data_IF_490830671557
#
_entry.id   IF_490830671557
#
_cell.length_a   1.000
_cell.length_b   1.000
_cell.length_c   1.000
_cell.angle_alpha   90.00
_cell.angle_beta   90.00
_cell.angle_gamma   90.00
#
_symmetry.space_group_name_H-M   'P 1'
#
loop_
_entity.id
_entity.type
_entity.pdbx_description
1 polymer ?
#
# COMPACT_ATOMS: atom_id res chain seq x y z
N UNK A 1 -30.20 40.46 -26.41
CA UNK A 1 -29.22 39.35 -25.61
C UNK A 1 -29.86 37.84 -26.85
N UNK A 2 -28.87 37.16 -28.07
CA UNK A 2 -29.79 36.15 -28.50
C UNK A 2 -29.42 34.97 -27.96
N UNK A 3 -30.88 33.73 -28.48
CA UNK A 3 -30.94 33.05 -27.89
C UNK A 3 -29.83 31.38 -27.71
N UNK A 4 -29.32 31.64 -28.92
CA UNK A 4 -28.15 30.75 -29.21
C UNK A 4 -27.06 30.87 -27.86
N UNK A 5 -26.60 32.18 -27.22
CA UNK A 5 -25.50 32.03 -26.37
C UNK A 5 -26.48 31.35 -25.01
N UNK A 6 -27.36 31.14 -25.07
CA UNK A 6 -27.65 30.47 -23.39
C UNK A 6 -27.77 29.21 -23.48
N UNK A 7 -28.00 28.10 -25.13
CA UNK A 7 -28.26 26.49 -25.24
C UNK A 7 -26.15 26.21 -25.45
N UNK A 8 -25.62 27.13 -25.80
CA UNK A 8 -23.91 26.93 -26.00
C UNK A 8 -23.67 26.76 -23.97
N UNK A 9 -23.86 27.97 -23.10
CA UNK A 9 -23.86 27.53 -22.06
C UNK A 9 -24.22 26.39 -21.35
N UNK A 10 -25.41 25.65 -21.68
CA UNK A 10 -26.15 24.81 -20.88
C UNK A 10 -25.49 23.25 -21.77
N UNK A 11 -24.89 23.11 -22.93
CA UNK A 11 -24.20 21.94 -23.04
C UNK A 11 -23.15 21.83 -22.38
N UNK A 12 -22.36 23.04 -22.37
CA UNK A 12 -20.74 22.90 -21.77
C UNK A 12 -20.89 22.87 -19.99
N UNK A 13 -22.07 22.49 -19.56
CA UNK A 13 -22.35 22.49 -17.90
C UNK A 13 -22.69 20.94 -17.65
N UNK A 14 -23.01 20.28 -19.00
CA UNK A 14 -23.28 19.12 -18.98
C UNK A 14 -22.57 17.65 -19.32
N UNK A 15 -21.50 18.68 -19.72
CA UNK A 15 -19.80 17.98 -20.14
C UNK A 15 -19.06 17.73 -18.67
N UNK A 16 -19.11 18.85 -17.59
CA UNK A 16 -18.68 18.71 -16.82
C UNK A 16 -19.14 17.89 -15.19
N UNK A 17 -20.04 16.87 -15.80
CA UNK A 17 -20.81 16.70 -14.85
C UNK A 17 -20.20 15.24 -15.01
N UNK A 18 -20.15 14.41 -16.43
CA UNK A 18 -19.42 13.79 -16.41
C UNK A 18 -18.00 13.03 -16.61
N UNK A 19 -17.34 14.22 -16.16
CA UNK A 19 -16.19 14.30 -16.13
C UNK A 19 -15.03 13.56 -14.96
N UNK A 20 -15.66 13.57 -13.77
CA UNK A 20 -15.18 12.87 -12.45
C UNK A 20 -15.57 11.76 -12.24
N UNK A 21 -16.21 10.89 -13.36
CA UNK A 21 -16.24 9.59 -12.45
C UNK A 21 -14.79 8.93 -13.02
N UNK A 22 -13.95 9.60 -13.66
CA UNK A 22 -13.14 8.11 -14.37
C UNK A 22 -12.01 7.66 -13.65
N UNK A 23 -11.30 8.61 -12.57
CA UNK A 23 -10.44 8.66 -11.65
C UNK A 23 -10.24 8.04 -10.04
N UNK A 24 -10.93 7.13 -10.38
CA UNK A 24 -10.83 6.28 -8.74
C UNK A 24 -10.58 4.94 -8.92
N UNK A 25 -9.90 4.43 -9.88
CA UNK A 25 -9.16 3.28 -9.86
C UNK A 25 -8.43 3.40 -8.41
N UNK A 26 -8.69 3.10 -7.55
CA UNK A 26 -7.82 2.58 -6.32
C UNK A 26 -7.00 1.86 -6.46
N UNK A 27 -5.75 2.28 -7.04
CA UNK A 27 -4.67 1.53 -7.01
C UNK A 27 -4.46 1.11 -5.62
N UNK A 28 -5.43 -0.36 -5.41
CA UNK A 28 -4.98 -1.14 -4.49
C UNK A 28 -3.55 -0.84 -4.07
N UNK A 29 -2.97 -0.51 -2.48
CA UNK A 29 -1.44 -0.12 -2.17
C UNK A 29 -0.90 -1.32 -2.40
N UNK A 30 -0.52 -1.30 -3.08
CA UNK A 30 0.54 -2.48 -3.29
C UNK A 30 1.52 -2.71 -1.97
N UNK A 31 1.82 -1.18 -1.54
CA UNK A 31 2.93 -1.01 -0.62
C UNK A 31 2.44 -1.65 1.22
N UNK A 32 2.33 -2.53 1.50
CA UNK A 32 1.60 -3.09 2.25
C UNK A 32 3.09 -3.48 3.82
N UNK A 33 2.09 -2.96 4.98
CA UNK A 33 3.60 -3.55 6.56
C UNK A 33 3.60 -4.87 6.52
N UNK A 34 4.82 -5.34 6.55
CA UNK A 34 5.05 -6.99 7.16
C UNK A 34 6.07 -6.97 7.98
N UNK A 35 5.88 -7.72 9.25
CA UNK A 35 6.22 -7.84 10.31
C UNK A 35 7.61 -8.95 10.18
N UNK A 36 8.74 -8.59 10.90
CA UNK A 36 9.71 -9.11 11.05
C UNK A 36 9.65 -10.79 12.25
N UNK A 37 9.58 -11.53 11.38
CA UNK A 37 8.92 -12.99 12.45
C UNK A 37 10.69 -14.11 12.68
N UNK A 38 11.64 -13.50 11.61
CA UNK A 38 12.86 -14.12 11.73
C UNK A 38 13.96 -13.58 11.88
N UNK A 39 14.82 -13.72 12.42
CA UNK A 39 15.92 -13.21 13.05
C UNK A 39 17.64 -13.57 12.55
N UNK A 40 16.64 -14.35 11.65
CA UNK A 40 18.25 -15.34 11.28
C UNK A 40 18.64 -14.33 9.90
N UNK A 41 17.96 -13.25 9.37
CA UNK A 41 18.07 -12.35 8.69
C UNK A 41 17.84 -10.97 9.13
N UNK A 42 19.40 -10.22 9.69
CA UNK A 42 19.00 -9.41 10.38
C UNK A 42 19.01 -7.79 9.70
N UNK A 43 19.31 -7.83 8.18
CA UNK A 43 19.13 -6.91 7.10
C UNK A 43 17.57 -6.70 6.68
N UNK A 44 17.19 -5.20 7.15
CA UNK A 44 15.58 -5.25 7.19
C UNK A 44 14.88 -4.77 5.88
N UNK A 45 16.13 -5.46 4.55
CA UNK A 45 16.01 -5.29 3.19
C UNK A 45 15.87 -6.42 2.80
N UNK A 46 16.17 -7.86 4.01
CA UNK A 46 15.79 -9.10 3.26
C UNK A 46 14.54 -9.46 3.27
N UNK A 47 14.02 -9.94 2.22
CA UNK A 47 11.95 -10.67 2.52
C UNK A 47 12.19 -11.45 3.19
N UNK A 48 13.49 -12.48 3.64
CA UNK A 48 13.00 -14.08 3.97
C UNK A 48 12.59 -14.07 5.35
N UNK A 49 12.69 -13.33 6.51
CA UNK A 49 12.36 -13.08 7.55
C UNK A 49 10.86 -12.16 7.78
N UNK A 50 9.86 -12.00 7.09
CA UNK A 50 8.94 -11.20 7.01
C UNK A 50 7.22 -11.86 6.60
N UNK A 51 6.69 -11.64 7.49
CA UNK A 51 5.04 -11.81 7.65
C UNK A 51 4.15 -11.26 7.64
N UNK A 52 3.49 -11.31 7.16
CA UNK A 52 2.04 -10.43 7.02
C UNK A 52 1.00 -10.92 7.94
N UNK A 53 0.51 -9.29 8.85
CA UNK A 53 -0.69 -9.54 9.95
C UNK A 53 -1.08 -7.90 9.43
N UNK A 54 -2.44 -8.78 9.72
CA UNK A 54 -3.95 -7.17 9.68
C UNK A 54 -3.74 -6.61 10.77
N UNK A 55 -3.03 -7.19 11.81
CA UNK A 55 -2.94 -6.32 13.05
C UNK A 55 -1.79 -5.66 13.21
N UNK A 56 -1.93 -4.52 14.18
CA UNK A 56 -0.17 -4.12 14.85
C UNK A 56 0.48 -5.32 15.68
N UNK A 57 1.31 -6.03 15.52
CA UNK A 57 2.43 -6.46 16.06
C UNK A 57 2.81 -6.31 16.83
N UNK A 58 3.56 -4.58 16.75
CA UNK A 58 4.63 -4.41 17.17
C UNK A 58 4.76 -4.04 18.88
N UNK A 59 5.46 -4.92 19.39
CA UNK A 59 5.34 -4.21 20.78
C UNK A 59 6.66 -3.61 21.17
N UNK A 60 7.02 -2.78 22.10
CA UNK A 60 7.99 -1.59 22.37
C UNK A 60 9.48 -2.31 22.47
N UNK A 61 10.55 -2.00 22.64
CA UNK A 61 11.73 -2.66 22.74
C UNK A 61 11.92 -3.36 21.63
N UNK A 62 13.64 -3.54 21.54
CA UNK A 62 14.19 -4.40 20.03
C UNK A 62 14.85 -3.69 19.19
N UNK A 63 14.49 -4.55 17.72
CA UNK A 63 15.54 -4.09 16.14
C UNK A 63 14.33 -3.63 15.24
N UNK A 64 14.39 -4.09 14.24
CA UNK A 64 13.26 -4.18 13.93
C UNK A 64 11.91 -4.59 13.84
N UNK A 65 11.15 -4.17 13.97
CA UNK A 65 9.53 -4.86 14.11
C UNK A 65 9.23 -5.20 12.69
N UNK A 66 9.05 -3.62 11.90
CA UNK A 66 8.28 -4.30 11.00
C UNK A 66 8.66 -3.05 9.32
N UNK A 67 8.23 -3.71 8.02
CA UNK A 67 8.88 -2.72 7.47
C UNK A 67 7.76 -2.63 6.58
N UNK A 68 7.79 -1.43 5.31
CA UNK A 68 6.39 -1.84 4.48
C UNK A 68 7.45 -2.07 3.23
N UNK A 69 6.74 -2.77 2.10
CA UNK A 69 7.17 -3.70 1.04
C UNK A 69 6.26 -3.35 -0.59
N UNK A 70 6.45 -2.50 -1.16
CA UNK A 70 5.52 -3.34 -2.29
C UNK A 70 5.77 -4.20 -2.64
N UNK A 71 4.26 -4.77 -2.95
CA UNK A 71 4.12 -6.41 -3.51
C UNK A 71 3.93 -6.55 -5.05
N UNK A 72 3.60 -5.35 -5.20
CA UNK A 72 3.69 -5.27 -6.91
C UNK A 72 2.48 -5.76 -7.56
N UNK A 73 2.35 -7.07 -8.67
CA UNK A 73 0.91 -7.99 -8.54
C UNK A 73 0.69 -8.80 -8.33
N UNK A 74 1.78 -8.89 -6.88
CA UNK A 74 0.94 -10.36 -6.05
C UNK A 74 -0.17 -10.32 -5.62
N UNK A 75 -0.59 -11.82 -5.19
CA UNK A 75 -2.11 -11.53 -4.51
C UNK A 75 -1.75 -10.48 -3.25
N UNK A 76 -3.15 -10.22 -2.87
CA UNK A 76 -3.36 -9.71 -1.47
C UNK A 76 -3.09 -11.00 -0.68
N UNK A 77 -1.86 -10.82 0.71
CA UNK A 77 -1.49 -11.53 1.73
C UNK A 77 -2.60 -11.39 2.33
N UNK A 78 -2.60 -12.63 3.20
CA UNK A 78 -3.32 -13.25 4.60
C UNK A 78 -2.42 -13.65 5.69
N UNK A 79 -3.08 -13.10 7.34
CA UNK A 79 -2.45 -12.93 8.58
C UNK A 79 -0.74 -14.78 8.60
N UNK A 80 -0.32 -14.44 8.46
CA UNK A 80 0.91 -15.47 8.38
C UNK A 80 1.61 -15.89 6.86
N UNK A 81 1.31 -15.16 5.97
CA UNK A 81 2.02 -15.73 4.43
C UNK A 81 3.05 -14.35 4.56
N UNK A 82 3.97 -15.55 4.54
CA UNK A 82 5.41 -15.15 4.06
C UNK A 82 5.64 -13.79 3.09
N UNK A 83 6.48 -13.20 3.01
CA UNK A 83 6.75 -11.79 2.07
C UNK A 83 7.26 -12.83 0.94
N UNK A 84 7.14 -12.46 -0.39
CA UNK A 84 7.43 -13.22 -1.42
C UNK A 84 9.09 -12.46 -1.76
N UNK A 85 9.55 -13.68 -2.14
CA UNK A 85 11.37 -13.57 -1.89
C UNK A 85 11.76 -12.81 -3.25
N UNK A 86 10.43 -12.20 -4.16
CA UNK A 86 11.12 -12.14 -5.60
C UNK A 86 9.76 -10.92 -6.31
N UNK A 87 10.01 -10.26 -6.57
CA UNK A 87 8.79 -9.30 -7.34
C UNK A 87 8.22 -8.43 -5.95
N UNK A 88 9.18 -7.93 -5.17
CA UNK A 88 9.01 -7.12 -4.35
C UNK A 88 10.17 -6.00 -4.12
N UNK A 89 9.66 -4.76 -3.65
CA UNK A 89 10.39 -3.89 -3.72
C UNK A 89 10.21 -3.21 -1.98
N UNK A 90 11.37 -3.30 -1.34
CA UNK A 90 11.60 -2.39 0.42
C UNK A 90 11.19 -0.70 0.08
N UNK A 91 10.12 -0.47 0.92
CA UNK A 91 10.61 0.71 1.24
C UNK A 91 11.21 1.49 2.28
N UNK A 92 12.41 2.59 1.31
CA UNK A 92 13.36 2.68 2.28
C UNK A 92 13.27 4.37 3.31
N UNK A 93 13.39 3.99 4.30
CA UNK A 93 13.03 4.82 5.55
C UNK A 93 11.12 4.33 6.32
N UNK A 94 11.00 3.05 5.86
CA UNK A 94 9.66 2.94 6.14
C UNK A 94 10.23 1.69 7.47
N UNK A 95 10.94 1.64 7.64
CA UNK A 95 11.57 0.34 9.64
C UNK A 95 10.78 0.92 10.54
N UNK A 96 10.01 0.33 11.19
CA UNK A 96 9.59 0.78 12.47
C UNK A 96 10.13 -0.50 13.47
N UNK A 97 11.15 0.12 14.74
CA UNK A 97 11.73 -0.51 15.66
C UNK A 97 10.30 -0.82 16.92
N UNK A 98 11.07 -2.37 17.51
CA UNK A 98 10.11 -2.90 17.99
C UNK A 98 10.73 -4.40 18.25
N UNK A 99 9.18 -5.23 18.56
CA UNK A 99 9.73 -6.51 18.57
C UNK A 99 8.21 -6.87 17.82
N UNK A 100 8.29 -7.93 17.21
CA UNK A 100 6.57 -8.60 16.80
C UNK A 100 6.52 -10.04 17.97
N UNK A 101 5.19 -9.54 18.46
CA UNK A 101 4.44 -10.41 19.52
C UNK A 101 3.29 -11.27 18.49
N UNK A 102 4.09 -12.38 18.51
CA UNK A 102 3.60 -13.69 17.86
C UNK A 102 2.81 -14.61 18.74
#
# INVERSE_FOLDING_TARGET
MNKIKKVALGILMAGLAFGFSAFTTVKKRSVLIYYKVNMSYPNANDPRGYEYYSGDMCAPGGNTCSAQWDIGTHLPPTDGDALPISGVTFQTGSVYSGHADL
#
